data_IF_142098923843
#
_entry.id   IF_142098923843
#
_cell.length_a   1.000
_cell.length_b   1.000
_cell.length_c   1.000
_cell.angle_alpha   90.00
_cell.angle_beta   90.00
_cell.angle_gamma   90.00
#
_symmetry.space_group_name_H-M   'P 1'
#
loop_
_entity.id
_entity.type
_entity.pdbx_description
1 polymer ?
#
# COMPACT_ATOMS: atom_id res chain seq x y z
N UNK A 1 16.13 -18.89 -21.40
CA UNK A 1 15.06 -17.93 -21.50
C UNK A 1 13.65 -18.61 -20.77
N UNK A 2 13.86 -17.44 -19.76
CA UNK A 2 13.30 -18.27 -18.39
C UNK A 2 12.50 -16.82 -18.10
N UNK A 3 11.29 -16.33 -18.92
CA UNK A 3 11.06 -14.76 -18.15
C UNK A 3 10.34 -15.35 -16.89
N UNK A 4 10.98 -14.17 -15.76
CA UNK A 4 10.07 -14.48 -14.65
C UNK A 4 8.33 -13.80 -14.67
N UNK A 5 7.84 -14.96 -15.07
CA UNK A 5 6.36 -14.95 -14.78
C UNK A 5 5.82 -14.46 -13.79
N UNK A 6 6.14 -12.93 -13.60
CA UNK A 6 5.69 -11.73 -13.03
C UNK A 6 4.50 -12.13 -12.74
N UNK A 7 4.32 -12.74 -11.26
CA UNK A 7 2.68 -12.84 -10.68
C UNK A 7 2.27 -11.60 -10.67
N UNK A 8 1.03 -11.53 -11.22
CA UNK A 8 0.37 -9.77 -11.30
C UNK A 8 -0.35 -10.12 -9.66
N UNK A 9 0.22 -8.62 -9.42
CA UNK A 9 -0.63 -8.54 -7.87
C UNK A 9 -1.39 -8.57 -7.56
N UNK A 10 -2.43 -8.16 -9.08
CA UNK A 10 -4.03 -8.65 -8.91
C UNK A 10 -4.32 -9.84 -8.94
N UNK A 11 -3.72 -10.94 -9.25
CA UNK A 11 -4.02 -12.64 -9.48
C UNK A 11 -3.77 -12.87 -8.03
N UNK A 12 -2.77 -12.21 -7.37
CA UNK A 12 -2.54 -12.65 -6.27
C UNK A 12 -3.69 -12.45 -5.07
N UNK A 13 -4.42 -10.88 -5.04
CA UNK A 13 -4.78 -10.50 -4.36
C UNK A 13 -6.43 -11.32 -4.67
N UNK A 14 -6.74 -11.56 -5.95
CA UNK A 14 -8.13 -12.15 -6.37
C UNK A 14 -7.88 -13.73 -5.40
N UNK A 15 -6.96 -14.57 -5.48
CA UNK A 15 -6.50 -15.52 -4.82
C UNK A 15 -6.50 -15.41 -3.23
N UNK A 16 -6.41 -14.36 -2.58
CA UNK A 16 -6.73 -14.27 -1.09
C UNK A 16 -7.95 -14.00 -0.57
N UNK A 17 -8.57 -12.91 -1.76
CA UNK A 17 -9.76 -13.08 -1.17
C UNK A 17 -10.65 -14.02 -1.68
N UNK A 18 -10.59 -15.01 -2.50
CA UNK A 18 -11.05 -15.91 -2.25
C UNK A 18 -11.34 -17.09 -1.29
N UNK A 19 -9.74 -17.24 -0.88
CA UNK A 19 -9.75 -18.15 0.28
C UNK A 19 -10.50 -17.17 1.67
N UNK A 20 -10.51 -16.39 1.63
CA UNK A 20 -10.81 -15.35 2.72
C UNK A 20 -12.43 -15.46 2.74
N UNK A 21 -13.29 -15.16 1.55
CA UNK A 21 -14.27 -15.88 1.76
C UNK A 21 -14.66 -17.39 2.00
N UNK A 22 -14.16 -18.17 1.53
CA UNK A 22 -14.53 -19.69 1.45
C UNK A 22 -14.08 -20.29 2.83
N UNK A 23 -13.25 -19.47 3.86
CA UNK A 23 -12.74 -19.64 5.16
C UNK A 23 -13.18 -19.35 6.24
N UNK A 24 -13.64 -17.82 6.38
CA UNK A 24 -14.07 -16.65 7.06
C UNK A 24 -14.19 -17.88 8.27
N UNK A 25 -13.50 -17.47 9.62
CA UNK A 25 -13.86 -17.59 10.71
C UNK A 25 -15.68 -17.03 11.16
N UNK A 26 -15.87 -15.86 10.76
CA UNK A 26 -17.36 -15.18 11.08
C UNK A 26 -18.18 -16.45 10.46
N UNK A 27 -18.72 -17.35 9.31
CA UNK A 27 -19.37 -17.61 9.11
C UNK A 27 -19.56 -19.00 9.13
N UNK A 28 -18.17 -19.45 10.35
CA UNK A 28 -18.28 -20.72 11.39
C UNK A 28 -16.55 -21.53 10.94
N UNK A 29 -15.55 -21.11 10.23
CA UNK A 29 -14.83 -21.21 10.41
C UNK A 29 -13.72 -21.36 11.06
N UNK A 30 -12.84 -22.10 10.89
CA UNK A 30 -11.64 -22.37 12.08
C UNK A 30 -10.84 -21.52 11.77
N UNK A 31 -11.00 -20.75 13.01
CA UNK A 31 -9.84 -19.29 13.23
C UNK A 31 -8.08 -19.59 13.19
N UNK A 32 -7.87 -20.64 13.76
CA UNK A 32 -6.22 -20.81 13.77
C UNK A 32 -6.47 -21.66 12.01
N UNK A 33 -6.93 -21.89 11.59
CA UNK A 33 -6.59 -22.85 10.40
C UNK A 33 -6.74 -21.35 9.20
N UNK A 34 -7.52 -20.94 9.81
CA UNK A 34 -7.53 -19.55 8.68
C UNK A 34 -6.44 -18.99 8.60
N UNK A 35 -5.82 -18.54 10.06
CA UNK A 35 -4.59 -17.59 9.90
C UNK A 35 -3.31 -18.47 9.32
N UNK A 36 -3.30 -19.75 9.44
CA UNK A 36 -2.46 -20.63 8.94
C UNK A 36 -2.40 -20.15 7.37
N UNK A 37 -3.52 -20.87 6.93
CA UNK A 37 -3.61 -20.51 5.55
C UNK A 37 -3.48 -19.12 4.64
N UNK A 38 -3.58 -17.74 5.66
CA UNK A 38 -3.57 -16.74 5.49
C UNK A 38 -1.73 -16.26 5.76
N UNK A 39 -1.32 -17.04 6.01
CA UNK A 39 0.10 -16.54 6.14
C UNK A 39 1.18 -17.32 5.49
N UNK A 40 0.40 -18.71 4.81
CA UNK A 40 0.79 -19.12 4.08
C UNK A 40 0.88 -18.30 2.49
N UNK A 41 -0.53 -17.71 2.05
CA UNK A 41 -0.52 -16.83 1.22
C UNK A 41 -0.25 -16.04 0.72
N UNK A 42 0.22 -15.31 1.96
CA UNK A 42 1.33 -13.92 2.21
C UNK A 42 2.37 -14.71 2.35
N UNK A 43 3.14 -15.30 2.40
CA UNK A 43 4.65 -15.30 2.54
C UNK A 43 4.97 -16.16 0.75
N UNK A 44 4.08 -16.66 0.40
CA UNK A 44 4.78 -16.77 -1.35
C UNK A 44 4.37 -15.41 -2.01
N UNK A 45 4.13 -14.27 -1.42
CA UNK A 45 4.60 -12.83 -2.13
C UNK A 45 5.79 -12.43 -2.10
N UNK A 46 6.22 -12.08 -2.94
CA UNK A 46 7.63 -11.10 -2.75
C UNK A 46 7.63 -9.83 -1.87
N UNK A 47 9.21 -9.66 -0.95
CA UNK A 47 8.65 -9.47 -0.11
C UNK A 47 7.88 -7.66 0.24
N UNK A 48 7.57 -7.36 0.93
CA UNK A 48 7.31 -6.18 1.38
C UNK A 48 7.50 -4.70 0.61
N UNK A 49 6.21 -4.56 0.14
CA UNK A 49 5.99 -3.16 -0.32
C UNK A 49 5.27 -2.48 1.11
N UNK A 50 5.00 -3.25 2.00
CA UNK A 50 3.62 -2.46 2.85
C UNK A 50 3.78 -3.09 4.01
N UNK A 51 5.15 -3.66 4.69
CA UNK A 51 6.01 -2.86 6.11
C UNK A 51 6.27 -1.89 5.72
N UNK A 52 6.03 -0.72 5.70
CA UNK A 52 6.50 0.24 6.06
C UNK A 52 5.23 1.14 6.97
N UNK A 53 6.11 0.89 7.88
CA UNK A 53 5.04 1.85 8.77
C UNK A 53 4.18 3.24 8.27
N UNK A 54 3.07 2.59 8.98
CA UNK A 54 1.62 3.36 8.94
C UNK A 54 2.06 4.71 9.67
N UNK A 55 2.48 5.57 8.58
CA UNK A 55 2.05 6.64 9.40
C UNK A 55 0.79 7.66 9.36
N UNK A 56 0.39 8.13 9.81
CA UNK A 56 -0.83 8.90 9.84
C UNK A 56 -0.56 10.64 9.74
N UNK A 57 -0.47 11.02 8.49
CA UNK A 57 -0.03 12.82 8.52
C UNK A 57 -1.42 13.43 8.24
N UNK A 58 -1.31 13.91 9.34
CA UNK A 58 -2.06 15.40 9.40
C UNK A 58 -2.02 16.39 8.16
N UNK A 59 -2.31 16.50 6.87
CA UNK A 59 -2.50 17.71 6.35
C UNK A 59 -3.09 18.59 6.54
N UNK A 60 -2.54 19.70 6.73
CA UNK A 60 -2.92 20.73 7.01
C UNK A 60 -4.05 21.69 5.78
N UNK A 61 -4.82 21.64 6.20
CA UNK A 61 -6.60 21.85 5.42
C UNK A 61 -7.30 23.36 5.43
N UNK A 62 -7.95 23.72 5.11
CA UNK A 62 -8.24 25.28 4.99
C UNK A 62 -7.37 26.52 4.88
N UNK A 63 -7.47 27.61 5.25
CA UNK A 63 -6.54 28.76 4.86
C UNK A 63 -5.26 28.06 5.39
N UNK A 64 -4.83 27.54 6.21
CA UNK A 64 -3.38 27.09 6.34
C UNK A 64 -2.72 26.38 5.35
N UNK A 65 -3.59 25.56 4.70
CA UNK A 65 -3.49 24.43 3.57
C UNK A 65 -3.10 25.53 2.17
N UNK A 66 -4.09 26.64 2.20
CA UNK A 66 -4.40 27.71 1.15
C UNK A 66 -2.62 28.82 1.07
N UNK A 67 -2.24 28.67 2.46
CA UNK A 67 -1.08 29.84 2.55
C UNK A 67 -0.03 28.72 2.55
N UNK A 68 0.07 27.78 3.01
CA UNK A 68 0.80 26.93 2.28
C UNK A 68 1.54 26.78 1.03
N UNK A 69 0.35 26.79 0.17
CA UNK A 69 0.35 26.67 -1.30
C UNK A 69 0.78 27.77 -1.99
N UNK A 70 0.62 29.26 -1.15
CA UNK A 70 0.92 30.24 -2.03
C UNK A 70 2.28 30.26 -1.32
N UNK A 71 2.63 30.04 -0.18
CA UNK A 71 4.06 30.35 -0.07
C UNK A 71 5.15 29.27 -0.83
N UNK A 72 4.61 28.11 -0.95
CA UNK A 72 5.74 27.04 -2.03
C UNK A 72 5.57 27.45 -3.38
N UNK A 73 4.32 27.89 -3.74
CA UNK A 73 4.58 28.65 -5.22
C UNK A 73 5.45 29.66 -5.41
N UNK A 74 5.64 30.76 -4.60
CA UNK A 74 6.39 32.10 -4.44
C UNK A 74 8.03 31.83 -4.04
N UNK A 75 8.25 30.82 -3.20
CA UNK A 75 9.61 29.83 -3.30
C UNK A 75 10.01 29.48 -4.40
N UNK A 76 9.15 28.22 -5.41
CA UNK A 76 9.22 27.71 -6.64
C UNK A 76 9.92 29.38 -7.29
N UNK A 77 8.96 30.25 -7.97
CA UNK A 77 9.16 30.99 -8.63
C UNK A 77 10.87 31.96 -8.14
N UNK A 78 10.99 32.28 -6.82
CA UNK A 78 12.19 32.57 -6.43
C UNK A 78 13.25 31.64 -6.40
N UNK A 79 13.50 30.45 -6.83
CA UNK A 79 14.57 29.59 -7.30
C UNK A 79 15.41 30.29 -8.17
N UNK A 80 16.86 30.66 -8.13
CA UNK A 80 17.31 30.91 -9.42
C UNK A 80 17.84 29.48 -10.15
N UNK A 81 17.82 29.86 -11.25
CA UNK A 81 17.84 28.95 -12.18
C UNK A 81 19.49 28.03 -11.71
N UNK A 82 18.67 26.77 -11.72
CA UNK A 82 20.34 25.64 -10.96
C UNK A 82 20.65 25.27 -12.88
N UNK A 83 21.71 25.94 -12.96
CA UNK A 83 22.88 25.88 -13.77
C UNK A 83 23.00 27.37 -14.51
N UNK A 84 23.78 27.60 -14.80
CA UNK A 84 24.32 28.85 -15.38
C UNK A 84 25.25 28.33 -16.90
#
# INVERSE_FOLDING_TARGET
MMGAVQRDPATARAAIRAFVRANHPDVGGDPELFAAGLAELRGRRPCDRYDAPVVVVHRPRGIRGLVHRIRARWMRRKRPPRVR
#
